data_IF_674680268970
#
_entry.id   IF_674680268970
#
_cell.length_a   1.000
_cell.length_b   1.000
_cell.length_c   1.000
_cell.angle_alpha   90.00
_cell.angle_beta   90.00
_cell.angle_gamma   90.00
#
_symmetry.space_group_name_H-M   'P 1'
#
loop_
_entity.id
_entity.type
_entity.pdbx_description
1 polymer ?
#
# COMPACT_ATOMS: atom_id res chain seq x y z
N UNK A 1 16.47 10.92 -30.58
CA UNK A 1 15.04 10.77 -31.66
C UNK A 1 14.23 9.26 -31.10
N UNK A 2 14.56 8.39 -31.58
CA UNK A 2 13.69 7.08 -32.30
C UNK A 2 13.36 6.66 -30.76
N UNK A 3 14.08 6.97 -29.27
CA UNK A 3 14.24 7.04 -28.01
C UNK A 3 12.98 6.75 -27.46
N UNK A 4 12.53 6.03 -26.52
CA UNK A 4 11.35 6.15 -25.56
C UNK A 4 11.66 4.97 -24.49
N UNK A 5 11.56 6.01 -23.00
CA UNK A 5 11.76 5.31 -21.50
C UNK A 5 9.91 5.26 -21.30
N UNK A 6 9.63 3.67 -20.93
CA UNK A 6 8.09 3.06 -20.82
C UNK A 6 7.82 3.22 -19.52
N UNK A 7 6.72 3.10 -18.64
CA UNK A 7 6.47 3.24 -17.09
C UNK A 7 6.44 1.79 -17.13
N UNK A 8 7.45 1.45 -16.18
CA UNK A 8 7.72 -0.54 -16.18
C UNK A 8 6.41 -1.12 -16.05
N UNK A 9 5.05 -0.71 -15.02
CA UNK A 9 4.35 -0.95 -14.59
C UNK A 9 3.31 -1.22 -15.73
N UNK A 10 3.29 -0.74 -17.30
CA UNK A 10 2.79 -0.89 -18.09
C UNK A 10 3.60 -1.66 -19.21
N UNK A 11 4.55 -1.57 -19.33
CA UNK A 11 5.82 -2.62 -19.93
C UNK A 11 5.68 -3.99 -19.52
N UNK A 12 5.81 -4.34 -18.52
CA UNK A 12 5.49 -5.78 -17.69
C UNK A 12 4.02 -6.38 -18.68
N UNK A 13 2.83 -5.46 -18.35
CA UNK A 13 1.59 -6.24 -18.33
C UNK A 13 1.47 -5.81 -20.04
N UNK A 14 1.99 -5.41 -20.57
CA UNK A 14 1.78 -5.66 -21.89
C UNK A 14 3.01 -6.14 -23.08
N UNK A 15 4.09 -6.84 -22.11
CA UNK A 15 4.92 -7.88 -22.09
C UNK A 15 6.30 -7.31 -23.35
N UNK A 16 6.15 -5.97 -23.31
CA UNK A 16 7.36 -4.96 -23.71
C UNK A 16 8.75 -4.78 -23.22
N UNK A 17 9.61 -5.38 -24.10
CA UNK A 17 10.80 -5.41 -23.34
C UNK A 17 12.10 -4.54 -24.04
N UNK A 18 13.01 -3.77 -23.13
CA UNK A 18 13.94 -2.93 -23.60
C UNK A 18 14.58 -3.43 -25.06
N UNK A 19 14.43 -2.87 -25.59
CA UNK A 19 14.91 -2.70 -27.27
C UNK A 19 14.04 -3.37 -28.50
N UNK A 20 12.70 -3.75 -27.98
CA UNK A 20 11.15 -3.51 -28.75
C UNK A 20 10.85 -2.21 -29.24
N UNK A 21 10.48 -2.56 -30.36
CA UNK A 21 9.93 -1.06 -31.06
C UNK A 21 8.53 -1.09 -30.63
N UNK A 22 7.86 0.20 -30.49
CA UNK A 22 6.24 0.34 -30.42
C UNK A 22 6.17 1.90 -30.93
N UNK A 23 4.75 1.71 -31.65
CA UNK A 23 4.29 2.60 -32.34
C UNK A 23 3.70 3.56 -31.15
N UNK A 24 4.34 5.02 -31.16
CA UNK A 24 3.78 6.14 -30.60
C UNK A 24 2.81 6.97 -31.46
N UNK A 25 1.82 7.09 -31.69
CA UNK A 25 0.84 7.73 -32.47
C UNK A 25 1.20 7.40 -34.12
N UNK A 26 1.97 7.72 -35.24
CA UNK A 26 2.56 7.69 -36.68
C UNK A 26 4.33 6.77 -36.57
N UNK A 27 4.65 7.36 -35.11
CA UNK A 27 6.18 7.11 -35.05
C UNK A 27 6.44 6.06 -34.53
N UNK A 28 7.72 5.10 -34.85
CA UNK A 28 8.00 4.25 -34.10
C UNK A 28 9.20 4.62 -33.67
N UNK A 29 8.94 4.07 -31.90
CA UNK A 29 10.71 4.40 -30.96
C UNK A 29 11.00 2.69 -30.58
N UNK A 30 11.76 3.02 -29.97
CA UNK A 30 12.72 1.91 -29.95
C UNK A 30 12.80 2.03 -27.89
N UNK A 31 12.19 1.51 -27.75
CA UNK A 31 12.38 1.21 -25.68
C UNK A 31 13.51 0.50 -25.31
N UNK A 32 14.36 1.92 -24.73
CA UNK A 32 15.49 1.92 -24.52
C UNK A 32 16.06 1.55 -22.64
N UNK A 33 14.68 1.99 -22.18
CA UNK A 33 14.38 2.15 -20.52
C UNK A 33 12.85 1.66 -19.74
N UNK A 34 12.86 1.58 -18.80
CA UNK A 34 11.41 1.45 -18.21
C UNK A 34 12.14 2.76 -17.01
N UNK A 35 11.11 3.75 -16.89
CA UNK A 35 10.85 4.57 -15.91
C UNK A 35 9.60 4.46 -14.70
N UNK A 36 10.36 5.23 -13.44
CA UNK A 36 9.32 5.53 -12.51
C UNK A 36 8.67 6.67 -12.53
N UNK A 37 7.55 7.24 -12.05
CA UNK A 37 7.63 8.04 -11.98
C UNK A 37 6.83 8.82 -10.69
N UNK A 38 7.36 9.92 -10.06
CA UNK A 38 6.76 9.70 -8.18
C UNK A 38 5.15 10.25 -8.20
N UNK A 39 4.87 11.12 -9.28
CA UNK A 39 3.43 11.47 -9.13
C UNK A 39 2.17 10.59 -10.24
N UNK A 40 3.13 9.44 -10.41
CA UNK A 40 2.23 7.98 -10.78
C UNK A 40 2.46 7.10 -10.18
N UNK A 41 1.97 6.75 -8.93
CA UNK A 41 2.38 5.67 -8.22
C UNK A 41 1.13 4.51 -8.55
N UNK A 42 -0.12 5.19 -9.72
CA UNK A 42 -1.28 4.32 -9.80
C UNK A 42 -1.25 4.86 -11.05
N UNK A 43 -1.48 3.89 -12.51
CA UNK A 43 -1.68 4.57 -13.79
C UNK A 43 -3.23 4.90 -13.74
N UNK A 44 -3.32 6.39 -13.45
CA UNK A 44 -4.65 7.05 -13.22
C UNK A 44 -4.95 7.40 -14.89
N UNK A 45 -5.75 7.69 -16.00
CA UNK A 45 -5.66 8.47 -17.20
C UNK A 45 -5.88 9.90 -16.60
N UNK A 46 -7.12 9.86 -15.43
CA UNK A 46 -7.69 10.98 -15.27
C UNK A 46 -7.88 10.77 -13.47
N UNK A 47 -8.28 11.74 -13.35
CA UNK A 47 -8.12 12.38 -11.71
C UNK A 47 -9.59 11.66 -10.89
N UNK A 48 -10.91 11.31 -12.12
CA UNK A 48 -12.16 11.26 -12.32
C UNK A 48 -12.03 9.38 -12.19
N UNK A 49 -11.02 8.80 -12.80
CA UNK A 49 -11.46 7.69 -13.20
C UNK A 49 -11.68 6.64 -11.32
N UNK A 50 -12.61 5.53 -11.42
CA UNK A 50 -12.85 4.81 -10.17
C UNK A 50 -11.71 3.84 -10.27
N UNK A 51 -11.16 3.15 -11.14
CA UNK A 51 -9.67 2.53 -11.36
C UNK A 51 -8.68 3.07 -12.27
N UNK A 52 -7.67 2.58 -12.00
CA UNK A 52 -5.92 2.61 -13.26
C UNK A 52 -6.16 1.83 -13.84
N UNK A 53 -6.07 1.76 -14.92
CA UNK A 53 -5.90 0.77 -16.02
C UNK A 53 -4.54 0.35 -17.02
N UNK A 54 -3.30 -0.38 -16.07
CA UNK A 54 -2.00 0.01 -16.11
C UNK A 54 -1.99 -1.06 -17.35
N UNK A 55 -2.97 -1.53 -18.29
CA UNK A 55 -2.89 -2.41 -19.56
C UNK A 55 -3.03 -1.26 -21.07
N UNK A 56 -3.73 -0.35 -20.26
CA UNK A 56 -4.45 0.51 -21.77
C UNK A 56 -3.92 2.08 -21.31
N UNK A 57 -3.23 2.45 -20.63
CA UNK A 57 -2.88 3.50 -19.91
C UNK A 57 -1.40 3.85 -19.67
N UNK A 58 -0.08 4.02 -19.85
CA UNK A 58 0.88 4.16 -20.28
C UNK A 58 1.40 5.73 -19.92
N UNK A 59 2.84 5.74 -19.07
CA UNK A 59 3.44 7.12 -19.25
C UNK A 59 4.55 6.56 -19.69
N UNK A 60 5.14 7.68 -20.37
CA UNK A 60 6.42 7.48 -21.07
C UNK A 60 7.19 9.00 -20.86
N UNK A 61 8.50 8.89 -21.08
CA UNK A 61 9.51 9.77 -21.36
C UNK A 61 10.18 9.74 -22.87
N UNK A 62 10.21 10.61 -23.67
CA UNK A 62 10.62 10.84 -24.65
C UNK A 62 11.67 12.56 -24.87
N UNK A 63 12.72 12.52 -25.41
CA UNK A 63 13.29 13.41 -25.56
C UNK A 63 12.67 14.70 -26.37
N UNK A 64 12.89 15.52 -26.00
CA UNK A 64 12.59 17.05 -26.85
C UNK A 64 11.84 17.07 -28.26
N UNK A 65 13.36 16.89 -28.78
CA UNK A 65 13.11 16.35 -30.18
C UNK A 65 11.67 15.25 -30.41
N UNK A 66 12.09 14.30 -30.06
CA UNK A 66 10.44 13.66 -30.04
C UNK A 66 9.64 13.69 -29.97
N UNK A 67 9.70 14.54 -28.96
CA UNK A 67 8.31 15.16 -28.97
C UNK A 67 8.08 16.42 -29.58
N UNK A 68 8.68 16.91 -30.08
CA UNK A 68 8.27 17.66 -31.48
C UNK A 68 7.71 17.17 -32.36
N UNK A 69 8.24 16.11 -32.82
CA UNK A 69 7.66 15.65 -33.72
C UNK A 69 6.37 14.90 -33.94
N UNK A 70 5.67 14.60 -32.37
CA UNK A 70 4.55 14.28 -32.12
C UNK A 70 3.53 15.00 -33.00
N UNK A 71 2.01 14.47 -33.44
CA UNK A 71 1.02 15.15 -34.02
C UNK A 71 0.44 16.00 -32.73
N UNK A 72 0.31 17.40 -33.46
CA UNK A 72 -0.45 18.62 -32.29
C UNK A 72 -1.81 18.30 -32.03
N UNK A 73 -1.97 17.52 -32.32
CA UNK A 73 -4.01 17.40 -32.43
C UNK A 73 -4.16 16.98 -31.14
N UNK A 74 -3.35 15.95 -30.61
CA UNK A 74 -3.59 15.60 -29.02
C UNK A 74 -3.05 16.29 -27.91
N UNK A 75 -2.53 17.35 -27.82
CA UNK A 75 -1.26 18.02 -26.93
C UNK A 75 -2.13 18.72 -25.64
N UNK A 76 -2.13 18.57 -24.64
CA UNK A 76 -2.72 19.06 -23.49
C UNK A 76 -1.51 19.70 -22.36
N UNK A 77 -1.80 20.62 -22.07
CA UNK A 77 -0.25 21.92 -21.43
C UNK A 77 -0.63 21.03 -19.91
N UNK A 78 -0.12 20.74 -19.20
CA UNK A 78 -0.14 20.66 -17.88
C UNK A 78 1.01 21.24 -17.51
N UNK A 79 0.66 21.94 -16.02
CA UNK A 79 1.37 22.79 -15.10
C UNK A 79 1.52 22.42 -13.59
N UNK A 80 2.97 22.11 -13.41
CA UNK A 80 3.13 21.52 -12.51
C UNK A 80 3.78 22.88 -11.29
N UNK A 81 3.44 22.81 -9.95
CA UNK A 81 3.80 23.98 -9.38
C UNK A 81 4.33 23.62 -8.14
N UNK A 82 5.12 24.02 -7.31
CA UNK A 82 5.63 23.80 -5.72
C UNK A 82 5.14 24.99 -5.03
N UNK A 83 5.66 24.99 -3.65
CA UNK A 83 5.18 26.24 -2.59
C UNK A 83 6.82 25.90 -2.18
N UNK A 84 7.24 27.24 -2.07
CA UNK A 84 8.26 27.91 -1.30
C UNK A 84 8.59 26.95 -0.19
N UNK A 85 7.73 27.28 1.08
CA UNK A 85 7.09 26.66 2.19
C UNK A 85 5.85 25.81 2.12
N UNK A 86 6.17 24.40 1.72
CA UNK A 86 5.40 23.83 1.57
C UNK A 86 4.42 23.32 2.96
N UNK A 87 3.04 23.54 2.98
CA UNK A 87 1.98 23.56 3.78
C UNK A 87 2.23 21.81 4.39
N UNK A 88 2.47 22.10 6.12
CA UNK A 88 2.62 20.86 7.23
C UNK A 88 0.99 20.69 7.08
N UNK A 89 0.20 19.09 6.53
CA UNK A 89 -0.49 18.30 6.64
C UNK A 89 -1.76 18.81 5.92
N UNK A 90 -3.22 17.91 5.81
CA UNK A 90 -3.70 17.85 4.31
C UNK A 90 -4.69 19.07 4.36
N UNK A 91 -5.11 19.41 5.77
CA UNK A 91 -5.76 20.89 5.94
C UNK A 91 -4.89 21.76 5.52
N UNK A 92 -4.22 21.71 5.76
CA UNK A 92 -3.27 23.42 5.44
C UNK A 92 -2.87 23.09 4.12
N UNK A 93 -2.60 22.00 3.67
CA UNK A 93 -2.30 21.84 2.19
C UNK A 93 -3.78 22.32 1.22
N UNK A 94 -4.94 21.96 1.37
CA UNK A 94 -6.08 22.25 1.43
C UNK A 94 -6.36 24.00 0.66
N UNK A 95 -6.37 24.49 2.58
CA UNK A 95 -6.25 25.28 2.58
C UNK A 95 -5.69 26.66 1.39
N UNK A 96 -4.18 26.03 1.49
CA UNK A 96 -2.88 26.58 0.56
C UNK A 96 -3.31 26.46 -1.30
N UNK A 97 -3.97 25.01 -1.25
CA UNK A 97 -4.63 25.33 -2.36
C UNK A 97 -5.89 25.53 -2.92
N UNK A 98 -6.83 26.18 -2.30
CA UNK A 98 -7.81 26.76 -2.54
C UNK A 98 -7.74 28.23 -2.63
N UNK A 99 -6.72 28.91 -2.07
CA UNK A 99 -6.28 30.56 -2.26
C UNK A 99 -5.31 30.46 -3.59
N UNK A 100 -4.71 29.08 -3.72
CA UNK A 100 -4.27 29.51 -4.77
C UNK A 100 -4.65 29.69 -6.17
N UNK A 101 -5.86 28.67 -6.18
CA UNK A 101 -6.82 28.25 -6.93
C UNK A 101 -7.41 29.63 -7.15
N UNK A 102 -8.11 30.63 -6.14
CA UNK A 102 -8.94 31.71 -6.31
C UNK A 102 -8.11 32.56 -7.07
N UNK A 103 -7.02 33.02 -6.48
CA UNK A 103 -5.80 33.47 -7.20
C UNK A 103 -5.68 33.63 -9.03
N UNK A 104 -5.59 32.17 -9.15
CA UNK A 104 -5.67 31.35 -10.61
C UNK A 104 -6.68 31.95 -11.48
N UNK A 105 -8.27 32.02 -10.65
CA UNK A 105 -9.07 32.10 -11.38
C UNK A 105 -9.12 33.61 -11.62
N UNK A 106 -8.68 34.28 -10.97
CA UNK A 106 -8.59 36.00 -11.55
C UNK A 106 -8.06 36.16 -12.55
N UNK A 107 -6.67 35.36 -12.85
CA UNK A 107 -5.91 35.54 -13.99
C UNK A 107 -5.72 35.29 -15.32
N UNK A 108 -6.54 33.85 -15.51
CA UNK A 108 -6.95 32.56 -16.12
C UNK A 108 -8.15 31.75 -16.19
N UNK A 109 -8.70 31.46 -17.26
CA UNK A 109 -9.44 30.01 -17.44
C UNK A 109 -8.68 29.17 -17.00
N UNK A 110 -9.29 28.33 -15.97
CA UNK A 110 -8.95 27.20 -15.24
C UNK A 110 -9.51 26.03 -15.58
N UNK A 111 -9.34 25.09 -16.69
CA UNK A 111 -9.66 24.27 -17.29
C UNK A 111 -9.63 22.52 -15.99
N UNK A 112 -8.71 22.50 -15.22
CA UNK A 112 -8.64 21.71 -14.18
C UNK A 112 -7.32 22.28 -13.58
N UNK A 113 -7.90 21.32 -12.33
CA UNK A 113 -7.25 21.75 -10.90
C UNK A 113 -6.92 20.61 -9.73
N UNK A 114 -5.84 20.26 -10.13
CA UNK A 114 -5.27 18.50 -9.18
C UNK A 114 -4.65 19.19 -7.75
N UNK A 115 -5.04 19.71 -6.96
CA UNK A 115 -4.37 19.93 -5.88
C UNK A 115 -3.13 18.68 -5.61
N UNK A 116 -2.48 18.08 -4.82
CA UNK A 116 -1.39 16.71 -4.58
C UNK A 116 -2.60 16.14 -3.54
N UNK A 117 -3.34 16.70 -2.56
CA UNK A 117 -3.86 15.79 -1.54
C UNK A 117 -5.25 15.23 -2.09
N UNK A 118 -5.58 15.82 -3.37
CA UNK A 118 -6.56 14.99 -4.27
C UNK A 118 -6.06 14.39 -5.68
N UNK A 119 -5.04 14.41 -5.57
CA UNK A 119 -4.10 13.26 -7.15
C UNK A 119 -4.55 11.91 -6.65
N UNK A 120 -5.13 11.28 -7.21
CA UNK A 120 -5.28 9.61 -7.21
C UNK A 120 -4.61 9.09 -7.91
N UNK A 121 -3.29 9.47 -8.38
CA UNK A 121 -2.31 8.86 -9.19
C UNK A 121 -1.07 8.89 -8.07
N UNK A 122 -1.01 9.53 -7.01
CA UNK A 122 -0.15 10.60 -6.29
C UNK A 122 -0.20 9.16 -5.12
N UNK A 123 -1.96 9.00 -4.64
CA UNK A 123 -2.00 8.47 -3.09
C UNK A 123 -2.77 7.09 -3.07
N UNK A 124 -3.34 6.62 -4.61
CA UNK A 124 -4.15 5.21 -4.35
C UNK A 124 -3.40 4.25 -3.85
N UNK A 125 -2.27 3.83 -3.88
CA UNK A 125 -1.21 3.17 -3.50
C UNK A 125 -1.02 3.21 -1.90
N UNK A 126 -0.72 4.72 -1.43
CA UNK A 126 -0.64 4.66 -0.01
C UNK A 126 -1.96 4.67 0.76
N UNK A 127 -3.31 5.07 0.11
CA UNK A 127 -4.62 5.16 0.84
C UNK A 127 -4.70 3.65 0.74
N UNK A 128 -4.57 3.11 -0.14
CA UNK A 128 -4.64 1.10 -0.25
C UNK A 128 -3.98 0.60 0.82
N UNK A 129 -2.87 0.42 0.81
CA UNK A 129 -1.81 0.03 2.07
C UNK A 129 -2.67 0.56 3.53
N UNK A 130 -3.29 1.83 3.78
CA UNK A 130 -3.54 2.13 4.85
C UNK A 130 -5.14 1.06 4.95
N UNK A 131 -5.81 1.58 3.81
CA UNK A 131 -7.18 0.47 4.33
C UNK A 131 -7.06 -0.72 4.50
N UNK A 132 -5.75 -1.71 3.85
CA UNK A 132 -5.56 -3.20 3.93
C UNK A 132 -4.80 -3.31 5.05
N UNK A 133 -4.29 -2.59 6.06
CA UNK A 133 -3.54 -2.57 7.57
C UNK A 133 -5.18 -2.50 8.26
N UNK A 134 -5.95 -1.52 8.15
CA UNK A 134 -7.11 -1.11 8.97
C UNK A 134 -8.16 -2.30 9.11
N UNK A 135 -8.11 -2.78 7.71
CA UNK A 135 -9.14 -4.26 7.78
C UNK A 135 -8.43 -5.34 8.33
N UNK A 136 -6.98 -5.64 8.40
CA UNK A 136 -6.22 -6.60 9.01
C UNK A 136 -6.02 -6.34 10.34
N UNK A 137 -6.18 -5.30 10.93
CA UNK A 137 -6.11 -5.23 12.38
C UNK A 137 -7.86 -5.41 13.12
N UNK A 138 -8.32 -5.35 12.38
CA UNK A 138 -9.90 -5.51 12.64
C UNK A 138 -9.47 -6.80 12.45
N UNK A 139 -9.52 -7.79 11.61
CA UNK A 139 -9.18 -8.77 11.82
C UNK A 139 -8.74 -9.63 12.85
N UNK A 140 -7.41 -9.27 13.04
CA UNK A 140 -6.69 -9.51 14.17
C UNK A 140 -7.32 -9.77 15.46
N UNK A 141 -8.36 -8.38 15.88
CA UNK A 141 -8.73 -8.30 17.20
C UNK A 141 -9.84 -9.41 16.87
N UNK A 142 -11.24 -10.13 16.05
CA UNK A 142 -11.73 -11.03 16.11
C UNK A 142 -11.10 -11.82 16.50
N UNK A 143 -9.61 -12.42 15.58
CA UNK A 143 -9.22 -13.87 15.86
C UNK A 143 -8.92 -13.96 17.27
N UNK A 144 -8.13 -12.79 17.44
CA UNK A 144 -7.97 -12.62 19.31
C UNK A 144 -8.96 -12.63 20.08
N UNK A 145 -10.05 -12.39 19.71
CA UNK A 145 -11.22 -12.96 20.62
C UNK A 145 -12.16 -13.87 20.56
N UNK A 146 -11.95 -15.14 19.41
CA UNK A 146 -12.02 -16.04 19.26
C UNK A 146 -11.26 -17.08 19.73
N UNK A 147 -9.91 -16.61 19.94
CA UNK A 147 -9.14 -17.37 20.40
C UNK A 147 -8.65 -17.18 21.73
N UNK A 148 -9.69 -16.58 22.66
CA UNK A 148 -9.39 -15.81 24.21
C UNK A 148 -10.44 -17.42 24.30
N UNK A 149 -12.06 -17.08 23.95
CA UNK A 149 -13.09 -18.08 23.60
C UNK A 149 -12.56 -19.21 23.61
N UNK A 150 -11.94 -19.74 23.12
CA UNK A 150 -11.81 -21.03 23.17
C UNK A 150 -10.76 -21.38 24.06
N UNK A 151 -9.54 -20.75 24.43
CA UNK A 151 -8.77 -21.04 25.33
C UNK A 151 -9.46 -20.51 26.92
N UNK A 152 -10.81 -19.94 26.89
CA UNK A 152 -11.64 -19.90 28.11
C UNK A 152 -12.54 -21.53 28.42
N UNK A 153 -12.66 -21.76 27.42
CA UNK A 153 -13.73 -23.01 27.57
C UNK A 153 -12.77 -24.41 27.23
N UNK A 154 -11.55 -24.51 26.99
CA UNK A 154 -10.88 -25.33 26.65
C UNK A 154 -9.81 -25.68 28.18
N UNK A 155 -9.78 -24.54 28.97
CA UNK A 155 -9.02 -24.75 29.97
C UNK A 155 -10.14 -24.72 31.23
N UNK A 156 -11.11 -24.52 31.23
CA UNK A 156 -12.62 -24.98 31.91
C UNK A 156 -12.90 -26.34 32.00
N UNK A 157 -13.13 -26.34 30.70
CA UNK A 157 -12.94 -28.29 30.70
C UNK A 157 -12.07 -28.95 31.24
N UNK A 158 -10.60 -28.49 31.34
CA UNK A 158 -9.71 -29.34 32.05
C UNK A 158 -9.21 -29.32 33.42
N UNK A 159 -10.36 -28.05 33.91
CA UNK A 159 -10.07 -27.94 34.76
C UNK A 159 -11.04 -28.94 35.79
N UNK A 160 -12.55 -28.83 34.84
CA UNK A 160 -13.68 -29.43 35.53
C UNK A 160 -13.11 -31.84 35.24
N UNK A 161 -12.33 -31.32 34.23
CA UNK A 161 -12.16 -33.09 34.59
C UNK A 161 -10.95 -33.52 34.98
N UNK A 162 -10.32 -32.76 35.82
CA UNK A 162 -9.21 -33.12 36.99
C UNK A 162 -9.46 -32.18 38.42
N UNK A 163 -10.76 -31.94 38.40
CA UNK A 163 -11.34 -31.81 39.81
C UNK A 163 -11.15 -32.69 40.92
N UNK A 164 -10.86 -33.90 41.33
CA UNK A 164 -10.70 -35.05 41.56
C UNK A 164 -8.86 -34.87 42.31
N UNK A 165 -8.50 -34.53 41.24
CA UNK A 165 -7.02 -34.18 40.92
C UNK A 165 -6.53 -33.23 41.59
N UNK A 166 -7.24 -32.19 41.28
CA UNK A 166 -7.25 -30.44 42.54
C UNK A 166 -7.28 -30.74 43.65
N UNK A 167 -8.94 -31.33 44.35
CA UNK A 167 -9.44 -31.46 45.43
C UNK A 167 -7.57 -32.13 46.55
N UNK A 168 -7.68 -33.20 45.82
CA UNK A 168 -6.20 -34.40 46.76
C UNK A 168 -5.25 -33.31 46.74
N UNK A 169 -4.58 -32.52 46.33
CA UNK A 169 -3.53 -31.71 45.77
C UNK A 169 -3.49 -30.26 46.82
N UNK A 170 -4.98 -30.24 47.16
CA UNK A 170 -5.55 -28.61 48.04
C UNK A 170 -5.28 -29.67 49.66
N UNK A 171 -5.92 -30.40 49.40
CA UNK A 171 -5.89 -31.79 50.84
C UNK A 171 -4.47 -31.40 51.11
N UNK A 172 -3.63 -31.75 50.41
CA UNK A 172 -2.21 -32.60 50.51
C UNK A 172 -1.04 -30.72 50.83
N UNK A 173 -2.36 -30.06 51.26
CA UNK A 173 -1.87 -28.31 51.56
C UNK A 173 -0.93 -27.49 50.21
N UNK A 174 -1.36 -27.92 48.97
CA UNK A 174 -0.89 -26.67 47.93
C UNK A 174 -2.01 -25.39 48.30
N UNK A 175 -1.29 -24.38 47.62
CA UNK A 175 -2.18 -23.06 47.93
C UNK A 175 -2.90 -23.34 46.54
N UNK A 176 -3.69 -22.14 46.32
CA UNK A 176 -4.55 -21.78 45.39
C UNK A 176 -3.26 -21.18 44.29
N UNK A 177 -2.61 -20.44 44.46
CA UNK A 177 -1.88 -20.00 43.69
C UNK A 177 -0.54 -20.81 43.02
N UNK A 178 -0.27 -21.50 43.53
CA UNK A 178 0.36 -22.71 43.13
C UNK A 178 -0.19 -23.53 42.11
N UNK A 179 -1.34 -24.24 42.39
CA UNK A 179 -2.31 -24.98 41.40
C UNK A 179 -2.35 -23.49 39.87
N UNK A 180 -2.65 -22.53 40.44
CA UNK A 180 -2.95 -21.50 39.22
C UNK A 180 -1.73 -21.65 38.26
N UNK A 181 -0.80 -21.16 39.02
CA UNK A 181 0.64 -21.04 38.15
C UNK A 181 0.92 -22.51 37.25
N UNK A 182 0.80 -23.60 38.02
CA UNK A 182 0.87 -25.24 37.68
C UNK A 182 -0.07 -24.81 36.22
N UNK A 183 -1.13 -24.78 36.25
CA UNK A 183 -2.36 -24.56 34.70
C UNK A 183 -2.08 -23.67 34.11
N UNK A 184 -1.85 -22.49 34.16
CA UNK A 184 -1.12 -21.79 33.32
C UNK A 184 -0.31 -21.61 32.66
N UNK A 185 0.99 -22.38 33.49
CA UNK A 185 2.66 -22.80 32.50
C UNK A 185 2.60 -23.12 31.35
N UNK A 186 1.75 -24.55 31.21
CA UNK A 186 1.78 -24.97 29.61
C UNK A 186 0.95 -23.67 28.39
N UNK A 187 0.25 -23.30 28.91
CA UNK A 187 -0.46 -22.27 28.21
C UNK A 187 0.14 -20.96 28.19
N UNK A 188 0.59 -20.38 29.09
CA UNK A 188 1.89 -19.57 28.70
C UNK A 188 3.06 -19.99 28.25
N UNK A 189 3.52 -21.36 28.25
CA UNK A 189 4.78 -21.28 27.16
C UNK A 189 4.37 -21.69 25.95
N UNK A 190 3.35 -21.96 25.53
CA UNK A 190 2.71 -21.86 24.22
C UNK A 190 2.65 -20.85 23.65
N UNK A 191 2.11 -19.78 23.98
CA UNK A 191 1.94 -18.20 23.72
C UNK A 191 2.87 -17.84 23.63
N UNK A 192 4.14 -18.32 24.01
CA UNK A 192 5.28 -17.36 23.96
C UNK A 192 5.52 -17.79 22.93
N UNK A 193 6.19 -19.28 22.45
CA UNK A 193 6.97 -19.70 21.46
C UNK A 193 6.35 -19.42 19.99
N UNK A 194 4.63 -19.48 20.25
CA UNK A 194 4.08 -19.12 19.33
C UNK A 194 4.03 -17.44 18.83
N UNK A 195 4.23 -16.72 19.85
CA UNK A 195 4.72 -15.30 19.62
C UNK A 195 5.85 -14.66 18.95
N UNK A 196 7.02 -15.89 19.42
CA UNK A 196 7.97 -15.87 18.85
C UNK A 196 8.06 -16.22 17.66
N UNK A 197 7.82 -17.62 17.16
CA UNK A 197 7.78 -17.68 16.13
C UNK A 197 6.83 -17.36 14.93
N UNK A 198 5.51 -16.58 15.48
CA UNK A 198 4.66 -15.55 14.40
C UNK A 198 5.55 -14.22 14.30
N UNK A 199 6.40 -13.45 14.71
CA UNK A 199 7.23 -12.36 14.71
C UNK A 199 8.43 -12.81 13.77
N UNK A 200 9.06 -14.02 14.28
CA UNK A 200 9.94 -14.31 13.01
C UNK A 200 8.96 -14.57 11.98
N UNK A 201 8.57 -15.36 11.43
CA UNK A 201 7.68 -15.48 9.88
C UNK A 201 6.84 -14.68 9.77
N UNK A 202 6.42 -13.20 10.21
CA UNK A 202 5.68 -12.25 9.87
C UNK A 202 7.14 -11.02 9.40
N UNK A 203 8.24 -10.69 10.02
CA UNK A 203 8.93 -10.22 9.92
C UNK A 203 9.82 -10.63 8.47
N UNK A 204 10.43 -12.01 8.16
CA UNK A 204 10.76 -12.54 7.75
C UNK A 204 10.19 -13.08 6.17
N UNK A 205 9.43 -13.69 6.48
CA UNK A 205 8.41 -14.30 4.96
C UNK A 205 7.24 -13.41 4.43
N UNK A 206 6.47 -13.13 6.02
CA UNK A 206 4.84 -12.63 5.23
C UNK A 206 5.61 -11.17 5.06
N UNK A 207 6.23 -10.32 5.44
CA UNK A 207 6.54 -8.78 4.86
C UNK A 207 7.03 -8.98 3.64
N UNK A 208 7.89 -10.02 3.01
CA UNK A 208 8.29 -10.00 1.54
C UNK A 208 7.49 -10.39 0.81
N UNK A 209 6.24 -11.18 1.13
CA UNK A 209 5.23 -11.29 0.61
C UNK A 209 4.86 -10.35 0.27
N UNK A 210 4.22 -9.73 1.16
CA UNK A 210 3.27 -8.61 0.87
C UNK A 210 3.71 -7.18 0.33
N UNK A 211 5.04 -7.26 0.51
CA UNK A 211 5.79 -6.39 -0.10
C UNK A 211 6.19 -6.56 -1.55
N UNK A 212 5.91 -7.77 -1.75
CA UNK A 212 5.27 -8.30 -3.37
C UNK A 212 4.42 -8.10 -4.01
N UNK A 213 3.35 -8.00 -3.23
CA UNK A 213 1.76 -7.53 -3.79
C UNK A 213 1.84 -5.94 -3.95
N UNK A 214 2.59 -5.27 -3.36
CA UNK A 214 2.42 -3.80 -3.16
C UNK A 214 3.77 -3.80 -4.41
N UNK A 215 4.32 -4.55 -4.95
CA UNK A 215 5.69 -4.43 -5.33
C UNK A 215 5.33 -3.34 -6.49
N UNK A 216 5.75 -1.55 -6.47
CA UNK A 216 5.60 -0.83 -7.45
C UNK A 216 7.09 -0.60 -7.93
N UNK A 217 6.89 -0.17 -8.91
CA UNK A 217 8.21 0.30 -9.77
C UNK A 217 9.26 1.16 -8.73
N UNK A 218 9.10 2.05 -7.99
CA UNK A 218 9.54 2.90 -7.17
C UNK A 218 10.48 2.80 -6.56
N UNK A 219 10.23 1.18 -6.06
CA UNK A 219 11.46 0.37 -4.96
C UNK A 219 12.64 0.25 -5.50
N UNK A 220 12.90 0.40 -6.63
CA UNK A 220 14.55 0.23 -7.27
C UNK A 220 14.97 1.39 -7.98
N UNK A 221 14.73 2.65 -7.11
CA UNK A 221 15.64 3.52 -7.05
C UNK A 221 17.09 3.50 -6.65
#
# INVERSE_FOLDING_TARGET
EDEIAIYRMYAENNKIQISDIIKVGKEEKTVTGYVALSDYSALFSNNSDMMFDAVKFGVAIVTDEAFDNLEETHLKYRYSWTYDDPPQGEKAEKERSDDFLEILADYTSVTGYIPRYANQAIHFTGDDMGSDRSMMIVLLYILIAIMAFVFAVTTNNTIVKEVAVIGTLRASGYTRKELLVHYMTLPLLVTVIAAVIGNVLGYTVFKNICAGMYYLSLIHI
#
